data_IF_240131004081
#
_entry.id   IF_240131004081
#
_cell.length_a   1.000
_cell.length_b   1.000
_cell.length_c   1.000
_cell.angle_alpha   90.00
_cell.angle_beta   90.00
_cell.angle_gamma   90.00
#
_symmetry.space_group_name_H-M   'P 1'
#
loop_
_entity.id
_entity.type
_entity.pdbx_description
1 polymer ?
#
# COMPACT_ATOMS: atom_id res chain seq x y z
N UNK A 1 -2.79 -11.59 -12.21
CA UNK A 1 -4.37 -11.15 -11.45
C UNK A 1 -4.12 -10.71 -10.30
N UNK A 2 -3.33 -10.73 -8.93
CA UNK A 2 -3.42 -10.20 -8.00
C UNK A 2 -3.02 -8.74 -7.83
N UNK A 3 -2.47 -8.23 -8.72
CA UNK A 3 -1.77 -6.66 -8.67
C UNK A 3 -3.22 -5.83 -8.78
N UNK A 4 -4.38 -6.61 -10.16
CA UNK A 4 -5.52 -5.45 -10.32
C UNK A 4 -5.99 -5.93 -8.99
N UNK A 5 -6.42 -7.16 -7.93
CA UNK A 5 -7.35 -7.20 -6.99
C UNK A 5 -6.87 -6.27 -6.18
N UNK A 6 -5.77 -6.50 -5.58
CA UNK A 6 -5.33 -5.34 -4.82
C UNK A 6 -5.13 -4.23 -5.17
N UNK A 7 -4.75 -3.31 -5.94
CA UNK A 7 -5.61 -1.89 -6.85
C UNK A 7 -7.03 -1.88 -6.87
N UNK A 8 -7.70 -2.85 -6.85
CA UNK A 8 -9.15 -2.64 -6.43
C UNK A 8 -9.90 -2.49 -5.57
N UNK A 9 -8.66 -3.01 -4.21
CA UNK A 9 -8.99 -3.07 -3.19
C UNK A 9 -8.77 -1.90 -2.27
N UNK A 10 -7.86 -1.53 -2.50
CA UNK A 10 -7.29 -0.43 -2.51
C UNK A 10 -7.78 1.04 -3.11
N UNK A 11 -8.64 1.11 -4.20
CA UNK A 11 -9.22 1.84 -4.77
C UNK A 11 -10.37 2.15 -4.21
N UNK A 12 -11.06 1.12 -3.68
CA UNK A 12 -12.72 1.20 -3.21
C UNK A 12 -12.17 1.99 -1.77
N UNK A 13 -11.32 1.35 -1.07
CA UNK A 13 -11.13 2.11 0.47
C UNK A 13 -10.93 3.80 0.10
N UNK A 14 -9.70 3.89 -1.28
CA UNK A 14 -9.64 5.48 -1.22
C UNK A 14 -11.03 6.11 -1.87
N UNK A 15 -11.98 5.47 -2.44
CA UNK A 15 -13.25 6.09 -2.99
C UNK A 15 -13.95 6.95 -1.86
N UNK A 16 -13.75 6.05 -0.71
CA UNK A 16 -14.38 6.22 0.73
C UNK A 16 -13.60 7.08 1.66
N UNK A 17 -12.54 7.37 1.27
CA UNK A 17 -11.72 8.60 1.84
C UNK A 17 -10.76 9.49 1.08
N UNK A 18 -11.63 10.20 0.06
CA UNK A 18 -11.35 11.07 -1.08
C UNK A 18 -9.55 11.96 -0.71
N UNK A 19 -9.42 12.54 0.44
CA UNK A 19 -8.20 13.29 1.54
C UNK A 19 -7.37 13.08 2.21
N UNK A 20 -7.56 11.17 2.31
CA UNK A 20 -6.52 10.82 3.79
C UNK A 20 -6.07 9.62 3.35
N UNK A 21 -4.77 9.61 4.84
CA UNK A 21 -4.65 7.90 4.39
C UNK A 21 -5.60 6.75 5.31
N UNK A 22 -5.38 6.04 4.75
CA UNK A 22 -6.46 4.82 4.71
C UNK A 22 -6.52 4.56 6.38
N UNK A 23 -7.42 4.46 6.87
CA UNK A 23 -7.55 4.38 8.57
C UNK A 23 -6.82 2.27 8.80
N UNK A 24 -6.79 2.24 10.20
CA UNK A 24 -6.09 1.08 9.93
C UNK A 24 -7.67 -0.04 10.44
N UNK A 25 -8.60 0.49 10.48
CA UNK A 25 -10.16 -0.16 10.24
C UNK A 25 -10.00 -0.53 8.64
N UNK A 26 -9.80 0.38 7.87
CA UNK A 26 -9.98 0.11 6.39
C UNK A 26 -9.13 -0.99 5.93
N UNK A 27 -7.52 -0.71 6.76
CA UNK A 27 -6.79 -1.46 5.97
C UNK A 27 -6.97 -3.19 6.90
N UNK A 28 -7.06 -3.13 8.08
CA UNK A 28 -7.56 -4.08 8.70
C UNK A 28 -8.50 -5.11 7.90
N UNK A 29 -10.01 -4.31 6.76
CA UNK A 29 -10.33 -5.25 6.28
C UNK A 29 -10.04 -5.67 4.53
N UNK A 30 -9.29 -4.66 4.27
CA UNK A 30 -7.91 -5.06 3.13
C UNK A 30 -7.64 -6.38 3.52
N UNK A 31 -6.61 -6.30 4.72
CA UNK A 31 -5.60 -7.47 5.09
C UNK A 31 -6.53 -8.62 4.89
N UNK A 32 -7.73 -8.56 5.29
CA UNK A 32 -8.41 -10.47 5.37
C UNK A 32 -8.82 -10.68 4.35
N UNK A 33 -8.42 -10.06 3.07
CA UNK A 33 -8.91 -10.42 1.49
C UNK A 33 -7.86 -10.44 1.00
N UNK A 34 -6.21 -10.23 1.77
CA UNK A 34 -5.07 -10.77 1.08
C UNK A 34 -4.31 -12.56 1.39
N UNK A 35 -4.20 -13.13 0.36
CA UNK A 35 -3.42 -14.01 0.23
C UNK A 35 -2.20 -14.05 -0.11
N UNK A 36 -1.59 -15.87 -0.22
CA UNK A 36 -0.09 -14.80 -0.91
C UNK A 36 0.36 -14.16 -1.38
N UNK A 37 -0.55 -14.47 -2.99
CA UNK A 37 -0.36 -13.21 -4.38
C UNK A 37 -0.24 -12.12 -3.90
N UNK A 38 -1.19 -11.53 -3.09
CA UNK A 38 -1.54 -10.09 -2.60
C UNK A 38 -0.53 -9.63 -2.01
N UNK A 39 0.09 -10.47 -0.89
CA UNK A 39 0.92 -10.28 0.01
C UNK A 39 2.41 -10.04 -0.87
N UNK A 40 2.48 -10.76 -1.86
CA UNK A 40 3.82 -10.40 -3.02
C UNK A 40 3.50 -9.56 -3.39
N UNK A 41 2.47 -9.08 -3.66
CA UNK A 41 2.33 -8.01 -4.81
C UNK A 41 2.55 -6.38 -3.85
N UNK A 42 2.39 -6.46 -2.59
CA UNK A 42 2.41 -5.65 -1.59
C UNK A 42 4.12 -5.23 -1.55
N UNK A 43 4.97 -6.55 -1.48
CA UNK A 43 6.10 -6.51 -1.67
C UNK A 43 6.94 -5.99 -2.67
N UNK A 44 6.57 -6.64 -3.74
CA UNK A 44 6.91 -6.02 -5.07
C UNK A 44 6.52 -4.89 -5.26
N UNK A 45 5.08 -4.23 -4.80
CA UNK A 45 5.37 -2.05 -4.43
C UNK A 45 5.93 -1.91 -3.25
N UNK A 46 6.48 -2.01 -2.70
CA UNK A 46 7.50 -1.60 -1.61
C UNK A 46 8.68 -1.69 -2.24
N UNK A 47 9.27 -2.38 -2.90
CA UNK A 47 10.65 -2.60 -3.67
C UNK A 47 10.46 -1.66 -4.70
N UNK A 48 9.01 -1.28 -5.48
CA UNK A 48 9.36 -0.22 -6.60
C UNK A 48 9.72 1.05 -5.88
N UNK A 49 8.70 1.12 -5.21
CA UNK A 49 8.32 2.98 -4.65
C UNK A 49 10.09 3.18 -3.88
N UNK A 50 10.64 1.88 -3.01
CA UNK A 50 12.12 2.07 -2.67
C UNK A 50 13.06 2.52 -3.39
N UNK A 51 12.73 1.49 -4.78
CA UNK A 51 14.25 1.93 -5.63
C UNK A 51 13.41 3.02 -6.25
N UNK A 52 12.21 3.53 -6.57
CA UNK A 52 12.10 5.21 -7.60
C UNK A 52 12.46 6.15 -6.38
N UNK A 53 12.28 6.22 -5.50
CA UNK A 53 12.80 7.01 -4.20
C UNK A 53 14.35 7.09 -4.22
N UNK A 54 14.81 6.32 -4.60
CA UNK A 54 16.48 6.39 -4.27
C UNK A 54 17.36 6.65 -5.98
N UNK A 55 16.43 6.23 -6.95
CA UNK A 55 16.56 6.49 -8.06
C UNK A 55 16.63 8.31 -8.63
N UNK A 56 15.43 8.51 -8.06
CA UNK A 56 15.49 9.92 -8.41
C UNK A 56 15.43 10.70 -7.25
N UNK A 57 16.53 11.32 -7.34
CA UNK A 57 16.52 11.91 -5.71
C UNK A 57 16.28 13.84 -5.96
N UNK A 58 15.65 13.69 -7.36
CA UNK A 58 15.85 15.40 -8.03
C UNK A 58 14.11 15.51 -8.33
N UNK A 59 13.23 14.69 -7.59
CA UNK A 59 12.18 15.05 -7.57
C UNK A 59 11.67 15.50 -6.34
N UNK A 60 10.51 16.70 -7.26
CA UNK A 60 10.03 17.45 -5.68
C UNK A 60 9.71 17.00 -4.49
N UNK A 61 9.63 17.88 -3.75
CA UNK A 61 9.11 17.47 -2.31
C UNK A 61 7.76 16.61 -2.18
N UNK A 62 6.87 16.78 -2.83
CA UNK A 62 5.32 16.71 -3.32
C UNK A 62 5.49 15.14 -3.70
N UNK A 63 6.19 15.21 -4.64
CA UNK A 63 6.34 13.71 -5.68
C UNK A 63 6.81 12.76 -4.38
N UNK A 64 8.01 13.41 -3.64
CA UNK A 64 8.28 12.09 -2.63
C UNK A 64 7.65 12.05 -1.43
N UNK A 65 6.68 13.15 -0.79
CA UNK A 65 5.75 12.65 -0.09
C UNK A 65 4.87 12.02 -0.40
N UNK A 66 3.96 11.88 -1.83
CA UNK A 66 3.58 10.99 -2.01
C UNK A 66 3.56 9.28 -2.15
N UNK A 67 5.32 9.31 -2.85
CA UNK A 67 5.87 8.22 -2.31
C UNK A 67 6.00 7.73 -1.26
N UNK A 68 6.12 8.58 -0.26
CA UNK A 68 6.49 8.26 1.25
C UNK A 68 4.98 7.33 1.84
N UNK A 69 4.05 8.40 1.64
CA UNK A 69 2.78 7.98 1.82
C UNK A 69 2.46 6.98 1.54
N UNK A 70 2.47 6.58 0.58
CA UNK A 70 2.13 5.16 -0.27
C UNK A 70 3.14 3.89 0.21
N UNK A 71 4.66 4.20 0.95
CA UNK A 71 5.38 2.74 1.42
C UNK A 71 4.27 3.08 2.61
N UNK A 72 4.41 4.01 3.50
CA UNK A 72 3.76 3.76 5.08
C UNK A 72 2.42 3.17 4.87
N UNK A 73 1.44 3.56 4.31
CA UNK A 73 0.26 2.56 3.72
C UNK A 73 0.57 0.70 3.23
N UNK A 74 1.48 1.08 2.74
CA UNK A 74 1.88 -0.94 2.35
C UNK A 74 2.53 -1.39 3.46
N UNK A 75 3.20 -0.87 4.27
CA UNK A 75 3.88 -1.06 5.45
C UNK A 75 2.98 -1.51 6.81
N UNK A 76 1.97 -0.52 6.57
CA UNK A 76 0.74 -0.78 7.50
C UNK A 76 0.11 -1.50 7.47
N UNK A 77 -0.55 -1.64 5.98
CA UNK A 77 -1.17 -3.32 5.37
C UNK A 77 -0.24 -4.33 6.09
N UNK A 78 0.79 -4.49 5.74
CA UNK A 78 1.44 -5.86 6.08
C UNK A 78 1.64 -6.04 7.50
N UNK A 79 1.42 -5.44 8.21
CA UNK A 79 1.09 -5.02 9.66
C UNK A 79 0.10 -5.69 10.28
N UNK A 80 -0.80 -5.55 9.35
CA UNK A 80 -2.32 -6.00 9.57
C UNK A 80 -2.70 -7.23 9.17
N UNK A 81 -2.12 -7.79 7.71
CA UNK A 81 -1.78 -8.89 7.69
C UNK A 81 -0.83 -9.79 8.52
N UNK A 82 0.13 -9.45 9.07
CA UNK A 82 0.59 -10.49 10.05
C UNK A 82 -0.33 -10.54 11.31
N UNK A 83 -1.10 -9.20 11.85
CA UNK A 83 -1.76 -9.58 12.55
C UNK A 83 -3.19 -10.29 12.58
N UNK A 84 -3.74 -10.76 11.71
CA UNK A 84 -5.01 -11.68 11.40
C UNK A 84 -4.39 -12.63 10.91
N UNK A 85 -3.52 -13.17 10.28
CA UNK A 85 -2.85 -14.47 10.00
C UNK A 85 -1.50 -14.31 10.22
N UNK A 86 -1.58 -15.05 11.51
CA UNK A 86 -0.11 -15.00 12.02
C UNK A 86 0.64 -16.34 11.59
#
# INVERSE_FOLDING_TARGET
MALKTIYRHFHTAWKDTPHGPLSDVQLAKIALNCGRDEIAAIHFGLKLFKSELAGCPDWDFDMKYQLWGSIDTFERLLKQIEQVQP
#
